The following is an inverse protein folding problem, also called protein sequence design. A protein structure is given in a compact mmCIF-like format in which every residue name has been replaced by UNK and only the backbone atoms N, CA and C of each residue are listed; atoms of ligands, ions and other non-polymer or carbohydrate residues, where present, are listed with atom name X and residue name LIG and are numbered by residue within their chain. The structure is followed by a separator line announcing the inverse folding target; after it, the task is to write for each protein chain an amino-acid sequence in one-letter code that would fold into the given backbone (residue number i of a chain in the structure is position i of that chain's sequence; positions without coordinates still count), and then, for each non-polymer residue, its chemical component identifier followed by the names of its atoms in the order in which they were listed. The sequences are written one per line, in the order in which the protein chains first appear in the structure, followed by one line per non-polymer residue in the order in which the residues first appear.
data_IF_814385120796
#
_entry.id   IF_814385120796
#
_cell.length_a   1.000
_cell.length_b   1.000
_cell.length_c   1.000
_cell.angle_alpha   90.00
_cell.angle_beta   90.00
_cell.angle_gamma   90.00
#
_symmetry.space_group_name_H-M   'P 1'
#
loop_
_entity.id
_entity.type
_entity.pdbx_description
1 polymer ?
#
# COMPACT_ATOMS: atom_id res chain seq x y z
N UNK A 1 -24.67 3.69 14.04
CA UNK A 1 -23.33 4.08 13.91
C UNK A 1 -22.36 3.22 13.61
N UNK A 2 -21.31 3.71 12.44
CA UNK A 2 -20.60 3.05 11.51
C UNK A 2 -18.99 3.82 11.62
N UNK A 3 -18.14 2.68 12.25
CA UNK A 3 -16.79 4.02 11.92
C UNK A 3 -15.83 2.65 11.98
N UNK A 4 -14.89 2.73 10.75
CA UNK A 4 -13.70 2.43 10.64
C UNK A 4 -12.70 2.95 11.17
N UNK A 5 -11.87 1.96 11.70
CA UNK A 5 -10.37 2.06 12.66
C UNK A 5 -9.62 1.04 11.65
N UNK A 6 -8.46 2.06 11.81
CA UNK A 6 -7.14 1.59 10.96
C UNK A 6 -5.81 1.84 12.35
N UNK A 7 -5.13 0.43 12.71
CA UNK A 7 -3.74 0.85 13.05
C UNK A 7 -2.84 1.87 12.52
N UNK A 8 -2.06 2.57 13.04
CA UNK A 8 -1.31 2.99 12.21
C UNK A 8 0.13 2.85 12.95
N UNK A 9 1.28 2.91 12.15
CA UNK A 9 2.25 2.97 12.62
C UNK A 9 2.35 4.12 14.00
N UNK A 10 3.99 4.02 14.46
CA UNK A 10 4.31 4.43 15.70
C UNK A 10 5.14 6.20 15.40
N UNK A 11 4.58 6.71 15.90
CA UNK A 11 4.75 8.77 15.34
C UNK A 11 3.41 9.38 14.63
N UNK A 12 2.46 8.65 14.08
CA UNK A 12 1.50 8.65 13.10
C UNK A 12 0.28 9.68 14.09
N UNK A 13 0.07 9.59 15.81
CA UNK A 13 -0.46 10.02 16.25
C UNK A 13 -1.61 9.71 15.96
N UNK A 14 -3.02 10.43 16.75
CA UNK A 14 -4.36 10.10 16.70
C UNK A 14 -5.49 11.29 15.74
N UNK A 15 -5.96 10.61 14.81
CA UNK A 15 -6.53 11.25 13.63
C UNK A 15 -7.77 10.42 13.71
N UNK A 16 -8.83 11.54 14.81
CA UNK A 16 -10.57 11.13 15.20
C UNK A 16 -10.99 12.37 15.05
N UNK A 17 -11.48 11.79 15.13
CA UNK A 17 -12.98 12.87 15.78
C UNK A 17 -12.25 13.71 17.42
N UNK A 18 -12.37 14.68 17.92
CA UNK A 18 -12.32 15.47 19.29
C UNK A 18 -12.81 14.26 20.38
N UNK A 19 -13.79 13.82 20.42
CA UNK A 19 -14.76 12.55 21.32
C UNK A 19 -13.44 11.41 21.63
N UNK A 20 -13.43 11.13 19.81
CA UNK A 20 -12.57 9.96 20.10
C UNK A 20 -11.19 9.98 20.44
N UNK A 21 -10.33 10.92 20.28
CA UNK A 21 -8.93 11.22 20.43
C UNK A 21 -9.19 11.44 22.35
N UNK A 22 -10.01 12.01 22.77
CA UNK A 22 -9.90 12.54 24.30
C UNK A 22 -10.07 10.81 24.85
N UNK A 23 -10.77 10.12 24.43
CA UNK A 23 -11.11 8.42 24.93
C UNK A 23 -9.55 7.63 24.71
N UNK A 24 -9.08 7.76 23.09
CA UNK A 24 -7.40 7.48 23.17
C UNK A 24 -6.98 8.00 24.42
N UNK A 25 -6.69 9.23 24.57
CA UNK A 25 -5.39 9.22 25.33
C UNK A 25 -6.14 8.85 26.76
N UNK A 26 -7.28 8.77 27.35
CA UNK A 26 -7.16 7.92 28.72
C UNK A 26 -7.30 6.77 28.43
N UNK A 27 -7.15 5.83 27.42
CA UNK A 27 -6.80 4.60 27.17
C UNK A 27 -5.83 4.28 27.07
N UNK A 28 -4.71 5.39 26.43
CA UNK A 28 -3.11 5.56 26.27
C UNK A 28 -2.96 4.60 24.68
N UNK A 29 -3.94 4.79 23.66
CA UNK A 29 -3.73 4.91 22.40
C UNK A 29 -2.90 5.94 21.79
N UNK A 30 -2.19 5.59 21.54
CA UNK A 30 -1.04 7.10 20.08
C UNK A 30 -1.22 6.77 19.15
N UNK A 31 -1.40 5.74 18.65
CA UNK A 31 -1.67 5.82 17.04
C UNK A 31 -2.84 4.96 16.28
N UNK A 32 -3.59 5.84 15.80
CA UNK A 32 -4.87 5.71 15.45
C UNK A 32 -5.40 6.59 14.25
N UNK A 33 -6.14 5.63 13.31
CA UNK A 33 -7.01 6.68 12.36
C UNK A 33 -8.72 6.07 12.66
N UNK A 34 -9.44 7.01 12.95
CA UNK A 34 -10.52 6.66 12.56
C UNK A 34 -11.58 7.39 11.58
N UNK A 35 -11.93 6.57 10.80
CA UNK A 35 -13.01 7.26 9.86
C UNK A 35 -14.22 6.80 9.99
N UNK A 36 -15.14 8.37 10.17
CA UNK A 36 -16.78 7.94 10.65
C UNK A 36 -17.45 7.87 8.79
N UNK A 37 -18.41 7.04 8.93
CA UNK A 37 -18.91 6.83 7.55
C UNK A 37 -19.86 8.15 7.59
N UNK A 38 -21.00 8.05 8.40
CA UNK A 38 -21.70 9.23 8.70
C UNK A 38 -21.41 10.14 9.66
N UNK A 39 -22.28 11.58 9.55
CA UNK A 39 -21.86 12.41 10.67
C UNK A 39 -22.18 11.97 11.70
N UNK A 40 -21.41 12.62 12.90
CA UNK A 40 -21.49 11.97 13.85
C UNK A 40 -22.78 12.29 14.96
N UNK A 41 -24.15 12.32 15.07
CA UNK A 41 -25.06 12.70 15.36
C UNK A 41 -25.29 13.17 16.88
N UNK A 42 -24.22 12.04 18.28
CA UNK A 42 -24.54 12.18 19.15
C UNK A 42 -22.92 11.01 20.00
N UNK A 43 -22.69 11.67 20.76
CA UNK A 43 -21.43 11.81 21.35
C UNK A 43 -21.44 10.11 22.44
N UNK A 44 -22.17 9.86 23.17
CA UNK A 44 -22.35 8.11 23.25
C UNK A 44 -22.60 7.38 22.85
N UNK A 45 -23.17 7.36 21.41
CA UNK A 45 -23.41 6.77 20.40
C UNK A 45 -22.07 6.09 19.81
N UNK A 46 -21.04 7.51 19.45
CA UNK A 46 -19.80 7.37 19.30
C UNK A 46 -18.71 6.74 20.50
N UNK A 47 -18.86 7.10 21.71
CA UNK A 47 -18.07 6.13 22.70
C UNK A 47 -18.45 4.74 22.40
N UNK A 48 -19.71 4.53 22.35
CA UNK A 48 -19.91 2.69 22.92
C UNK A 48 -19.74 2.08 21.56
N UNK A 49 -19.86 2.86 20.36
CA UNK A 49 -19.80 1.77 19.46
C UNK A 49 -18.47 1.94 19.10
N UNK A 50 -17.30 2.77 19.59
CA UNK A 50 -15.97 3.01 19.69
C UNK A 50 -14.96 1.80 20.97
N UNK A 51 -15.68 1.22 22.02
CA UNK A 51 -15.61 0.45 23.18
C UNK A 51 -15.78 -0.92 22.49
N UNK A 52 -17.36 -0.90 21.57
CA UNK A 52 -17.78 -1.99 21.50
C UNK A 52 -16.80 -2.57 20.50
N UNK A 53 -16.30 -1.90 19.72
CA UNK A 53 -15.03 -2.10 18.42
C UNK A 53 -13.86 -2.28 19.02
N UNK A 54 -13.18 -1.68 20.11
CA UNK A 54 -12.17 -2.55 20.87
C UNK A 54 -12.37 -3.62 22.15
N UNK A 55 -13.25 -3.50 22.22
CA UNK A 55 -13.69 -5.13 23.00
C UNK A 55 -13.91 -6.02 22.07
N UNK A 56 -14.43 -6.27 20.71
CA UNK A 56 -14.52 -7.29 19.79
C UNK A 56 -13.13 -7.76 19.07
N UNK A 57 -11.53 -7.11 19.39
CA UNK A 57 -10.29 -6.85 18.83
C UNK A 57 -10.02 -8.52 19.29
N UNK A 58 -9.85 -8.91 18.17
CA UNK A 58 -9.16 -10.21 18.00
C UNK A 58 -7.59 -10.00 18.28
N UNK A 59 -6.58 -10.90 19.36
CA UNK A 59 -5.55 -10.96 19.18
C UNK A 59 -4.57 -11.45 18.03
N UNK A 60 -2.97 -10.97 17.63
CA UNK A 60 -2.52 -11.77 16.32
C UNK A 60 -3.23 -13.85 16.53
N UNK A 61 -2.65 -14.08 18.35
CA UNK A 61 -2.80 -15.10 18.69
C UNK A 61 -3.88 -15.71 18.10
N UNK A 62 -5.50 -15.32 18.57
CA UNK A 62 -6.06 -15.77 18.44
C UNK A 62 -6.47 -16.17 16.70
N UNK A 63 -6.30 -15.40 16.25
CA UNK A 63 -6.72 -14.99 14.57
C UNK A 63 -5.73 -16.08 13.75
N UNK A 64 -4.50 -16.57 14.32
CA UNK A 64 -3.63 -17.50 14.19
C UNK A 64 -3.96 -18.84 14.27
N UNK A 65 -4.28 -19.07 15.44
CA UNK A 65 -5.29 -20.22 16.04
C UNK A 65 -6.90 -20.72 15.04
N UNK A 66 -7.73 -19.68 15.35
CA UNK A 66 -8.74 -19.79 14.26
C UNK A 66 -8.26 -20.66 12.54
N UNK A 67 -8.00 -19.80 12.30
CA UNK A 67 -7.15 -19.84 10.74
C UNK A 67 -6.25 -21.10 10.99
N UNK A 68 -5.68 -21.22 11.65
CA UNK A 68 -4.25 -22.57 11.62
C UNK A 68 -3.56 -22.14 10.79
N UNK A 69 -3.04 -20.84 10.58
CA UNK A 69 -2.04 -20.09 9.93
C UNK A 69 -0.93 -19.40 10.25
N UNK A 70 0.07 -19.18 9.94
CA UNK A 70 1.17 -18.26 10.80
C UNK A 70 0.78 -16.47 10.07
N UNK A 71 0.73 -16.10 11.22
CA UNK A 71 0.77 -14.92 10.54
C UNK A 71 1.91 -14.01 10.82
N UNK A 72 2.39 -13.38 9.10
CA UNK A 72 3.46 -12.86 9.24
C UNK A 72 3.10 -10.80 8.68
N UNK A 73 3.60 -10.37 9.35
CA UNK A 73 3.76 -8.82 8.83
C UNK A 73 5.16 -8.36 7.62
N UNK A 74 4.97 -7.59 7.13
CA UNK A 74 5.43 -7.08 5.97
C UNK A 74 5.74 -5.57 5.76
N UNK A 75 6.91 -5.32 6.37
CA UNK A 75 7.22 -3.72 6.50
C UNK A 75 7.89 -3.06 5.66
N UNK A 76 7.43 -1.89 4.99
CA UNK A 76 8.44 -1.38 4.30
C UNK A 76 9.64 -0.88 4.55
N UNK A 77 9.97 -0.11 5.96
CA UNK A 77 10.74 0.36 6.76
C UNK A 77 12.09 -0.80 6.75
N UNK A 78 11.60 -2.28 6.47
CA UNK A 78 12.24 -3.79 6.99
C UNK A 78 12.22 -4.31 5.81
N UNK A 79 12.24 -3.12 4.48
CA UNK A 79 12.59 -4.05 3.15
C UNK A 79 11.37 -5.18 2.86
N UNK A 80 10.83 -4.96 3.37
CA UNK A 80 9.43 -5.63 3.37
C UNK A 80 9.92 -7.42 3.71
N UNK A 81 10.66 -7.24 4.67
CA UNK A 81 11.59 -8.72 5.12
C UNK A 81 10.17 -9.68 6.03
N UNK A 82 9.75 -10.86 6.03
CA UNK A 82 8.82 -11.46 6.55
C UNK A 82 8.85 -11.63 7.59
N UNK A 83 8.38 -11.28 8.57
CA UNK A 83 8.21 -11.27 10.48
C UNK A 83 6.71 -12.15 10.71
N UNK A 84 7.52 -13.07 11.36
CA UNK A 84 6.58 -14.16 11.82
C UNK A 84 6.00 -13.44 13.22
N UNK A 85 4.79 -12.71 13.44
CA UNK A 85 4.02 -12.31 14.85
C UNK A 85 3.73 -13.34 15.86
N UNK A 86 3.05 -14.47 15.10
CA UNK A 86 1.98 -15.11 15.56
C UNK A 86 2.10 -16.58 14.62
N UNK A 87 2.54 -17.53 15.95
CA UNK A 87 1.94 -19.06 15.25
C UNK A 87 0.87 -19.54 16.06
N UNK A 88 0.29 -20.56 15.10
CA UNK A 88 -0.85 -21.41 15.82
C UNK A 88 -0.15 -22.25 16.85
N UNK A 89 -1.24 -22.49 17.99
CA UNK A 89 -0.55 -23.58 18.98
C UNK A 89 -0.82 -24.97 18.61
N UNK A 90 -1.75 -25.42 18.05
CA UNK A 90 -2.15 -26.17 17.50
C UNK A 90 -1.63 -27.34 15.88
N UNK A 91 -0.62 -26.26 15.74
CA UNK A 91 -0.07 -26.82 14.68
C UNK A 91 -0.58 -25.90 13.30
N UNK A 92 0.14 -25.78 11.76
CA UNK A 92 0.14 -25.05 10.98
C UNK A 92 -0.67 -25.94 9.74
N UNK A 93 -2.00 -25.44 8.87
CA UNK A 93 -2.47 -26.53 8.28
C UNK A 93 -1.44 -26.48 6.98
N UNK A 94 -1.84 -28.14 6.32
CA UNK A 94 -1.24 -28.34 4.75
C UNK A 94 -1.44 -27.54 4.22
N UNK A 95 -0.65 -26.66 2.65
CA UNK A 95 -0.99 -26.37 1.93
C UNK A 95 -1.88 -27.04 0.65
N UNK A 96 -2.22 -28.60 1.27
CA UNK A 96 -3.32 -28.55 0.49
C UNK A 96 -4.36 -28.56 0.95
N UNK A 97 -4.41 -28.01 2.67
CA UNK A 97 -6.10 -28.16 3.38
C UNK A 97 -6.63 -26.47 3.12
N UNK A 98 -5.67 -25.52 2.51
CA UNK A 98 -6.07 -23.99 2.33
C UNK A 98 -6.88 -24.14 1.16
N UNK A 99 -8.12 -23.32 1.09
CA UNK A 99 -8.89 -23.19 -0.15
C UNK A 99 -8.23 -22.14 -0.55
N UNK A 100 -7.93 -22.54 -2.18
CA UNK A 100 -7.14 -21.37 -2.80
C UNK A 100 -7.90 -19.91 -3.21
N UNK A 101 -9.28 -20.11 -2.74
CA UNK A 101 -10.25 -18.98 -2.97
C UNK A 101 -10.77 -18.32 -1.27
N UNK A 102 -9.86 -18.93 -0.24
CA UNK A 102 -9.81 -18.48 0.99
C UNK A 102 -8.98 -17.09 1.08
N UNK A 103 -10.05 -16.16 2.06
CA UNK A 103 -9.53 -14.62 2.56
C UNK A 103 -7.97 -14.68 2.95
N UNK A 104 -6.90 -14.25 2.58
CA UNK A 104 -6.10 -14.04 3.55
C UNK A 104 -5.86 -12.64 3.99
N UNK A 105 -6.04 -12.03 3.94
CA UNK A 105 -5.81 -10.65 4.19
C UNK A 105 -5.85 -10.47 5.46
N UNK A 106 -5.31 -10.24 6.93
CA UNK A 106 -5.76 -10.07 7.95
C UNK A 106 -6.96 -8.88 7.77
N UNK A 107 -6.57 -7.62 7.27
CA UNK A 107 -7.99 -6.94 7.30
C UNK A 107 -9.16 -7.03 7.04
N UNK A 108 -9.36 -7.89 6.18
CA UNK A 108 -10.50 -8.55 5.67
C UNK A 108 -11.23 -9.32 6.67
N UNK A 109 -10.61 -10.48 6.92
CA UNK A 109 -10.54 -11.16 7.78
C UNK A 109 -11.47 -10.65 9.17
N UNK A 110 -10.70 -9.76 9.92
CA UNK A 110 -10.99 -9.04 11.22
C UNK A 110 -12.17 -8.12 10.71
N UNK A 111 -12.22 -7.67 9.51
CA UNK A 111 -13.57 -6.69 9.83
C UNK A 111 -14.67 -7.24 8.92
N UNK A 112 -14.79 -8.73 8.44
CA UNK A 112 -16.24 -9.59 8.19
C UNK A 112 -15.99 -9.42 6.84
N UNK A 113 -14.91 -8.83 5.68
CA UNK A 113 -15.00 -8.22 4.44
C UNK A 113 -15.81 -7.00 4.34
N UNK A 114 -15.82 -6.49 5.64
CA UNK A 114 -16.43 -4.65 5.65
C UNK A 114 -15.00 -3.94 5.58
N UNK A 115 -14.23 -3.46 4.29
CA UNK A 115 -13.81 -2.25 4.48
C UNK A 115 -14.47 -0.97 4.07
N UNK A 116 -13.19 0.27 4.76
CA UNK A 116 -13.69 1.41 4.31
C UNK A 116 -13.57 1.71 2.91
N UNK A 117 -14.10 2.35 2.40
CA UNK A 117 -14.09 2.75 0.71
C UNK A 117 -12.47 3.90 1.09
N UNK A 118 -12.19 3.66 0.03
CA UNK A 118 -10.83 4.20 -0.42
C UNK A 118 -11.45 5.40 -1.29
N UNK A 119 -10.79 6.67 -1.00
CA UNK A 119 -11.29 7.44 -1.59
C UNK A 119 -10.50 7.48 -3.00
N UNK A 120 -11.12 7.48 -4.15
CA UNK A 120 -10.07 8.09 -5.49
C UNK A 120 -8.98 8.74 -5.15
N UNK A 121 -8.04 8.33 -5.67
CA UNK A 121 -6.46 9.69 -6.10
C UNK A 121 -7.71 10.81 -6.69
N UNK A 122 -7.65 12.15 -6.47
CA UNK A 122 -7.71 13.17 -7.22
C UNK A 122 -7.12 13.35 -8.69
N UNK A 123 -8.21 13.27 -9.75
CA UNK A 123 -7.51 13.21 -10.80
C UNK A 123 -8.15 14.54 -11.71
N UNK A 124 -7.35 15.47 -12.14
CA UNK A 124 -7.18 16.43 -12.71
C UNK A 124 -8.87 16.03 -14.04
N UNK A 125 -9.44 16.92 -14.11
CA UNK A 125 -10.47 17.00 -15.04
C UNK A 125 -10.23 16.29 -16.73
N UNK A 126 -9.55 17.22 -17.50
CA UNK A 126 -8.67 16.71 -18.70
C UNK A 126 -7.93 15.21 -18.53
N UNK A 127 -7.62 14.54 -17.56
CA UNK A 127 -7.36 13.14 -17.69
C UNK A 127 -8.67 12.40 -17.25
N UNK A 128 -9.25 12.60 -16.09
CA UNK A 128 -10.93 12.10 -16.29
C UNK A 128 -11.62 12.00 -17.69
N UNK A 129 -11.85 13.09 -17.92
CA UNK A 129 -12.34 13.13 -19.60
C UNK A 129 -11.46 12.50 -20.96
N UNK A 130 -10.34 11.99 -20.24
CA UNK A 130 -9.30 11.54 -21.38
C UNK A 130 -9.52 13.00 -22.93
N UNK A 131 -9.16 13.62 -22.42
CA UNK A 131 -9.40 14.86 -23.82
C UNK A 131 -8.34 15.18 -24.73
N UNK A 132 -8.98 15.52 -25.86
CA UNK A 132 -7.61 15.01 -27.00
C UNK A 132 -6.06 16.02 -26.42
N UNK A 133 -6.35 17.24 -25.97
CA UNK A 133 -4.82 17.50 -25.65
C UNK A 133 -4.37 17.13 -24.76
N UNK A 134 -4.59 16.36 -23.72
CA UNK A 134 -4.64 15.14 -22.91
C UNK A 134 -3.55 14.05 -23.62
N UNK A 135 -4.52 13.64 -24.47
CA UNK A 135 -3.76 12.27 -25.67
C UNK A 135 -2.61 12.99 -26.49
N UNK A 136 -2.61 14.25 -26.61
CA UNK A 136 -1.46 14.62 -27.99
C UNK A 136 -0.36 14.81 -26.62
N UNK A 137 -0.54 15.15 -25.03
CA UNK A 137 0.22 15.22 -23.90
C UNK A 137 1.17 13.62 -24.03
N UNK A 138 0.02 12.87 -23.83
CA UNK A 138 0.78 11.78 -23.78
C UNK A 138 1.65 10.97 -24.71
N UNK A 139 1.16 10.96 -25.80
CA UNK A 139 2.01 10.83 -27.12
C UNK A 139 3.63 11.65 -27.45
N UNK A 140 3.64 12.64 -26.47
CA UNK A 140 4.82 13.29 -26.33
C UNK A 140 5.64 12.88 -25.41
N UNK A 141 4.86 12.94 -24.17
CA UNK A 141 5.47 12.35 -23.37
C UNK A 141 5.86 10.60 -23.09
N UNK A 142 4.97 9.84 -23.50
CA UNK A 142 5.38 8.31 -23.51
C UNK A 142 6.37 7.82 -23.85
N UNK A 143 7.14 8.41 -24.51
CA UNK A 143 8.52 8.13 -25.13
C UNK A 143 9.56 8.23 -23.98
N UNK A 144 9.45 9.56 -23.45
CA UNK A 144 10.40 10.02 -22.44
C UNK A 144 10.72 9.64 -21.05
N UNK A 145 8.81 9.20 -20.34
CA UNK A 145 8.38 8.69 -19.33
C UNK A 145 9.12 7.10 -18.70
N UNK A 146 9.88 6.40 -19.93
CA UNK A 146 10.56 5.26 -19.12
C UNK A 146 12.29 5.19 -19.59
N UNK A 147 12.50 6.06 -20.21
CA UNK A 147 13.31 6.35 -21.36
C UNK A 147 15.01 5.78 -20.56
N UNK A 148 15.07 6.59 -18.96
CA UNK A 148 16.23 6.32 -18.62
C UNK A 148 16.35 4.95 -17.99
N UNK A 149 15.18 4.65 -17.54
CA UNK A 149 15.24 3.02 -17.10
C UNK A 149 15.46 1.94 -18.12
N UNK A 150 14.96 2.40 -19.28
CA UNK A 150 14.76 1.42 -20.16
C UNK A 150 16.01 1.77 -21.23
N UNK A 151 17.03 2.92 -20.79
CA UNK A 151 18.79 2.59 -21.34
C UNK A 151 18.90 1.47 -20.43
N UNK A 152 18.84 2.04 -19.20
CA UNK A 152 19.40 0.98 -17.88
C UNK A 152 19.60 -0.21 -18.38
N UNK A 153 18.19 -0.51 -18.67
CA UNK A 153 17.56 -2.53 -18.77
C UNK A 153 18.31 -2.35 -20.25
N UNK A 154 18.61 -2.05 -21.29
CA UNK A 154 19.33 -2.12 -22.53
C UNK A 154 20.72 -2.16 -22.33
N UNK A 155 20.93 -1.43 -21.30
CA UNK A 155 22.89 -1.68 -21.44
C UNK A 155 22.84 -2.63 -20.33
N UNK A 156 22.81 -2.95 -19.58
CA UNK A 156 22.61 -4.14 -18.70
C UNK A 156 22.45 -5.29 -19.05
N UNK A 157 21.33 -5.62 -20.32
CA UNK A 157 21.16 -6.56 -20.48
C UNK A 157 22.26 -6.92 -22.06
N UNK A 158 22.51 -5.94 -22.69
CA UNK A 158 23.59 -6.09 -24.06
C UNK A 158 24.39 -5.31 -23.89
N UNK A 159 25.04 -4.92 -22.78
CA UNK A 159 26.33 -4.08 -22.39
C UNK A 159 26.17 -2.82 -23.14
N UNK A 160 25.39 -2.44 -24.03
CA UNK A 160 25.24 -1.15 -24.99
C UNK A 160 24.14 -0.61 -24.72
N UNK A 161 24.41 0.85 -25.07
CA UNK A 161 22.84 1.31 -25.56
C UNK A 161 22.40 1.07 -27.09
N UNK A 162 21.63 -0.17 -27.54
CA UNK A 162 20.45 -0.42 -28.44
C UNK A 162 19.90 -0.35 -28.36
N UNK A 163 18.90 -0.92 -29.73
CA UNK A 163 17.19 -0.76 -29.40
C UNK A 163 17.14 -2.77 -29.02
N UNK A 164 15.79 -2.53 -28.73
CA UNK A 164 15.66 -4.04 -28.08
C UNK A 164 15.01 -5.04 -29.28
N UNK A 165 14.67 -4.71 -29.96
CA UNK A 165 14.52 -5.60 -31.52
C UNK A 165 15.73 -5.84 -31.94
N UNK A 166 16.85 -4.50 -32.26
CA UNK A 166 17.79 -5.22 -33.24
C UNK A 166 19.11 -4.50 -31.97
N UNK A 167 19.43 -5.89 -31.12
CA UNK A 167 20.91 -5.58 -30.51
C UNK A 167 22.25 -5.75 -31.26
N UNK A 168 22.23 -6.23 -32.31
CA UNK A 168 23.16 -6.40 -33.02
C UNK A 168 23.59 -4.86 -33.93
N UNK A 169 22.96 -4.06 -33.89
CA UNK A 169 22.75 -2.67 -34.97
C UNK A 169 24.03 -2.09 -34.48
N UNK A 170 24.60 -1.65 -35.29
CA UNK A 170 26.19 -0.84 -35.56
C UNK A 170 25.91 0.83 -35.33
N UNK A 171 24.37 1.21 -35.68
CA UNK A 171 24.04 2.32 -35.29
C UNK A 171 24.53 2.25 -33.92
N UNK A 172 25.35 1.94 -33.23
CA UNK A 172 25.39 2.72 -31.92
C UNK A 172 25.30 3.92 -31.48
N UNK A 173 24.08 4.99 -31.14
CA UNK A 173 23.21 6.31 -30.52
C UNK A 173 24.94 6.66 -29.61
N UNK A 174 25.75 7.51 -29.96
CA UNK A 174 26.91 7.82 -29.76
C UNK A 174 26.42 9.03 -29.13
N UNK A 175 25.96 9.36 -27.40
CA UNK A 175 25.93 10.38 -26.98
C UNK A 175 27.54 11.08 -27.22
N UNK A 176 27.13 12.17 -27.85
CA UNK A 176 28.21 12.92 -28.31
C UNK A 176 28.99 13.42 -26.82
N UNK A 177 30.07 12.62 -26.37
CA UNK A 177 30.49 13.39 -24.85
C UNK A 177 31.44 14.66 -25.14
N UNK A 178 30.65 16.00 -24.58
CA UNK A 178 31.29 17.02 -25.19
C UNK A 178 33.14 16.75 -25.22
N UNK A 179 33.99 16.52 -25.93
CA UNK A 179 35.28 16.38 -26.23
C UNK A 179 35.42 17.98 -25.05
N UNK A 180 36.36 17.25 -24.11
CA UNK A 180 37.25 18.61 -23.26
C UNK A 180 37.94 19.00 -24.22
N UNK A 181 38.55 20.45 -24.27
CA UNK A 181 39.37 21.22 -24.92
C UNK A 181 41.05 20.96 -24.16
N UNK A 182 41.83 20.06 -25.11
CA UNK A 182 42.95 20.16 -24.01
C UNK A 182 44.00 20.33 -25.81
N UNK A 183 44.54 21.78 -26.19
CA UNK A 183 45.79 22.35 -25.98
C UNK A 183 46.59 22.04 -27.01
N UNK A 184 46.28 22.81 -28.23
CA UNK A 184 47.80 23.32 -28.70
C UNK A 184 47.40 25.25 -28.40
#
# INVERSE_FOLDING_TARGET
MKMFVKKKPIGFGVVAQRVIREVCKMIGITDLHVKLDCRAGSASNLIKAFLLGLLNQKTHQQLADEKRLHLVEFRKETDIFPRVIASPTTGCRKPEEVDPNEEMDVNMVVSGGRLAREKPKWVPWYIKQNTKGWQVHLKKVAPYRNAYWTRINLIMKHGKLCSFLNPDDQLTMHLRLKKEKTQE
#
